data_IF_145750899297
#
_entry.id   IF_145750899297
#
_cell.length_a   1.000
_cell.length_b   1.000
_cell.length_c   1.000
_cell.angle_alpha   90.00
_cell.angle_beta   90.00
_cell.angle_gamma   90.00
#
_symmetry.space_group_name_H-M   'P 1'
#
loop_
_entity.id
_entity.type
_entity.pdbx_description
1 polymer ?
#
# COMPACT_ATOMS: atom_id res chain seq x y z
N UNK A 1 26.84 -13.44 0.60
CA UNK A 1 26.26 -12.14 -0.03
C UNK A 1 24.88 -11.51 -0.74
N UNK A 2 24.90 -10.25 -0.60
CA UNK A 2 23.80 -9.53 -0.87
C UNK A 2 23.11 -10.11 -2.02
N UNK A 3 21.89 -10.62 -2.22
CA UNK A 3 21.18 -11.20 -3.17
C UNK A 3 20.70 -9.92 -3.93
N UNK A 4 21.02 -8.82 -3.25
CA UNK A 4 20.80 -7.39 -4.42
C UNK A 4 21.60 -6.54 -3.95
N UNK A 5 22.51 -6.35 -5.03
CA UNK A 5 23.06 -4.81 -4.96
C UNK A 5 22.59 -3.78 -5.00
N UNK A 6 23.12 -2.34 -3.91
CA UNK A 6 22.15 -1.29 -4.06
C UNK A 6 22.06 -0.55 -5.04
N UNK A 7 22.69 -1.09 -6.17
CA UNK A 7 22.22 -0.46 -7.68
C UNK A 7 20.81 -1.09 -7.77
N UNK A 8 20.35 -1.97 -7.82
CA UNK A 8 20.01 -3.52 -8.16
C UNK A 8 18.69 -3.00 -7.20
N UNK A 9 18.81 -2.23 -5.38
CA UNK A 9 17.92 -2.26 -5.05
C UNK A 9 16.56 -0.36 -5.17
N UNK A 10 17.93 0.13 -5.70
CA UNK A 10 17.42 1.63 -6.02
C UNK A 10 16.57 1.58 -7.39
N UNK A 11 16.47 0.56 -8.15
CA UNK A 11 16.15 0.17 -9.73
C UNK A 11 14.78 0.18 -9.05
N UNK A 12 14.91 -1.29 -8.23
CA UNK A 12 13.52 -1.92 -7.85
C UNK A 12 12.92 -1.28 -6.85
N UNK A 13 13.54 -0.03 -6.02
CA UNK A 13 12.24 0.91 -5.72
C UNK A 13 12.30 2.37 -6.57
N UNK A 14 12.89 2.75 -7.58
CA UNK A 14 12.18 3.76 -8.21
C UNK A 14 10.96 2.91 -9.01
N UNK A 15 11.22 1.67 -9.53
CA UNK A 15 10.30 0.83 -10.54
C UNK A 15 8.96 0.71 -9.39
N UNK A 16 8.61 0.34 -8.06
CA UNK A 16 8.41 -0.15 -7.25
C UNK A 16 7.43 1.26 -6.73
N UNK A 17 7.86 2.38 -6.31
CA UNK A 17 7.32 3.56 -6.29
C UNK A 17 7.61 4.33 -7.68
N UNK A 18 6.98 4.19 -9.18
CA UNK A 18 6.39 4.84 -9.91
C UNK A 18 5.29 4.14 -10.06
N UNK A 19 5.47 2.77 -9.73
CA UNK A 19 4.37 1.80 -10.62
C UNK A 19 3.47 1.49 -9.54
N UNK A 20 3.51 1.77 -8.29
CA UNK A 20 2.24 1.85 -7.23
C UNK A 20 1.32 2.11 -7.45
N UNK A 21 1.33 3.85 -7.98
CA UNK A 21 0.72 4.96 -7.90
C UNK A 21 -0.17 4.75 -9.75
N UNK A 22 0.18 3.97 -9.50
CA UNK A 22 -0.28 4.03 -11.65
C UNK A 22 -1.35 2.42 -11.80
N UNK A 23 -1.95 2.60 -12.87
CA UNK A 23 -3.07 1.33 -12.29
C UNK A 23 -2.36 0.60 -13.85
N UNK A 24 -0.99 0.20 -13.52
CA UNK A 24 0.06 -0.63 -14.15
C UNK A 24 0.32 -1.98 -13.82
N UNK A 25 0.07 -2.13 -12.44
CA UNK A 25 0.49 -3.44 -11.87
C UNK A 25 1.78 -3.28 -11.77
N UNK A 26 2.31 -3.02 -10.33
CA UNK A 26 4.01 -2.91 -9.82
C UNK A 26 4.48 -3.87 -10.12
N UNK A 27 3.79 -4.94 -9.05
CA UNK A 27 4.25 -6.53 -8.91
C UNK A 27 4.63 -7.13 -10.21
N UNK A 28 4.11 -7.19 -11.60
CA UNK A 28 4.84 -7.04 -12.95
C UNK A 28 5.51 -6.39 -13.00
N UNK A 29 5.92 -5.20 -13.07
CA UNK A 29 7.11 -4.56 -13.10
C UNK A 29 8.06 -4.73 -12.73
N UNK A 30 8.04 -5.10 -11.45
CA UNK A 30 8.94 -5.63 -10.71
C UNK A 30 9.74 -7.16 -10.96
N UNK A 31 9.04 -7.66 -11.20
CA UNK A 31 8.88 -9.35 -11.89
C UNK A 31 9.99 -9.75 -12.97
N UNK A 32 9.54 -8.28 -14.04
CA UNK A 32 10.05 -8.16 -15.39
C UNK A 32 11.46 -7.47 -14.84
N UNK A 33 11.71 -6.54 -14.16
CA UNK A 33 13.07 -5.75 -13.72
C UNK A 33 13.46 -6.57 -12.85
N UNK A 34 13.36 -7.47 -12.22
CA UNK A 34 14.24 -8.69 -11.57
C UNK A 34 14.90 -9.47 -12.65
N UNK A 35 13.86 -10.30 -13.28
CA UNK A 35 14.58 -11.14 -14.18
C UNK A 35 15.55 -10.59 -15.34
N UNK A 36 15.25 -9.21 -15.52
CA UNK A 36 16.33 -8.50 -16.85
C UNK A 36 17.34 -8.33 -16.26
N UNK A 37 17.68 -8.27 -14.58
CA UNK A 37 18.97 -7.83 -13.81
C UNK A 37 19.55 -9.14 -13.46
N UNK A 38 18.75 -10.18 -13.79
CA UNK A 38 19.12 -11.39 -13.53
C UNK A 38 19.31 -11.84 -11.94
N UNK A 39 18.46 -11.55 -11.11
CA UNK A 39 17.63 -11.98 -9.89
C UNK A 39 17.36 -12.97 -9.59
N UNK A 40 17.33 -13.87 -8.70
CA UNK A 40 16.59 -15.02 -8.16
C UNK A 40 15.39 -14.30 -7.79
N UNK A 41 13.94 -14.43 -8.63
CA UNK A 41 12.59 -14.11 -8.60
C UNK A 41 11.92 -14.79 -7.13
N UNK A 42 12.45 -15.89 -7.14
CA UNK A 42 11.89 -16.94 -6.34
C UNK A 42 12.88 -16.78 -4.69
N UNK A 43 13.79 -16.34 -4.96
CA UNK A 43 14.35 -16.36 -3.83
C UNK A 43 13.51 -15.77 -2.68
N UNK A 44 13.35 -16.41 -1.77
CA UNK A 44 12.79 -15.99 -0.26
C UNK A 44 13.72 -13.92 -0.23
N UNK A 45 14.86 -14.10 0.08
CA UNK A 45 15.59 -12.72 0.21
C UNK A 45 14.55 -11.54 -0.65
N UNK A 46 14.66 -11.87 -1.75
CA UNK A 46 13.88 -11.05 -3.11
C UNK A 46 12.41 -10.78 -3.09
N UNK A 47 11.74 -11.79 -2.33
CA UNK A 47 10.11 -11.52 -2.24
C UNK A 47 10.13 -10.62 -0.92
N UNK A 48 11.15 -10.84 0.05
CA UNK A 48 10.90 -10.53 1.33
C UNK A 48 11.41 -8.54 0.85
N UNK A 49 12.66 -7.90 0.40
CA UNK A 49 12.69 -6.98 -0.74
C UNK A 49 12.15 -6.28 -1.50
N UNK A 50 10.94 -7.41 -1.88
CA UNK A 50 9.96 -6.18 -2.84
C UNK A 50 9.09 -6.10 -1.78
N UNK A 51 8.32 -6.78 -0.57
CA UNK A 51 7.37 -6.56 0.62
C UNK A 51 7.86 -5.34 1.10
N UNK A 52 9.00 -5.32 1.57
CA UNK A 52 9.81 -4.01 2.38
C UNK A 52 9.62 -2.41 1.23
N UNK A 53 10.03 -2.54 0.00
CA UNK A 53 9.92 -1.89 -0.60
C UNK A 53 8.85 -1.20 -0.90
N UNK A 54 7.46 -2.00 -1.05
CA UNK A 54 5.78 -1.69 -1.02
C UNK A 54 5.88 -1.21 0.21
N UNK A 55 6.24 -1.34 0.98
CA UNK A 55 5.94 -0.61 2.50
C UNK A 55 6.57 0.96 2.26
N UNK A 56 7.82 1.30 1.97
CA UNK A 56 8.36 2.60 1.10
C UNK A 56 7.36 3.30 0.84
N UNK A 57 6.11 2.35 -0.20
CA UNK A 57 5.09 2.98 -1.07
C UNK A 57 4.33 3.85 -0.24
N UNK A 58 3.94 2.81 0.73
CA UNK A 58 2.60 3.28 1.26
C UNK A 58 3.35 4.23 2.48
N UNK A 59 4.36 4.06 3.07
CA UNK A 59 5.04 5.71 3.79
C UNK A 59 4.86 6.67 3.31
N UNK A 60 5.04 6.23 2.33
CA UNK A 60 4.94 8.08 0.86
C UNK A 60 3.56 8.57 1.18
N UNK A 61 2.60 7.58 0.68
CA UNK A 61 1.22 7.98 0.34
C UNK A 61 0.71 8.67 2.22
N UNK A 62 1.47 8.16 2.94
CA UNK A 62 0.97 8.62 4.26
C UNK A 62 1.76 9.82 4.94
N UNK A 63 2.97 9.54 4.30
CA UNK A 63 3.57 10.89 4.78
C UNK A 63 2.78 12.09 4.06
N UNK A 64 2.67 11.68 2.59
CA UNK A 64 2.16 12.99 1.69
C UNK A 64 0.60 13.74 1.93
N UNK A 65 -0.23 12.50 2.49
CA UNK A 65 -1.36 12.79 3.31
C UNK A 65 -1.58 12.92 4.37
N UNK A 66 -0.68 13.17 5.33
CA UNK A 66 -0.51 12.72 6.49
C UNK A 66 -1.81 14.08 6.84
N UNK A 67 -1.69 15.22 6.76
CA UNK A 67 -3.11 16.33 7.14
C UNK A 67 -4.02 16.37 6.69
N UNK A 68 -4.35 15.44 5.68
CA UNK A 68 -5.83 15.59 4.97
C UNK A 68 -5.98 14.16 6.22
N UNK A 69 -5.15 12.62 6.26
CA UNK A 69 -5.84 11.76 7.30
C UNK A 69 -6.35 12.06 8.76
N UNK A 70 -5.28 12.54 9.28
CA UNK A 70 -5.43 13.07 10.54
C UNK A 70 -6.36 14.09 10.64
N UNK A 71 -7.17 15.21 9.62
CA UNK A 71 -8.04 16.11 9.67
C UNK A 71 -9.44 15.00 9.83
N UNK A 72 -9.87 13.87 8.73
CA UNK A 72 -10.72 12.80 8.06
C UNK A 72 -11.05 12.26 9.50
N UNK A 73 -9.62 11.45 9.89
CA UNK A 73 -9.98 10.50 11.35
C UNK A 73 -10.16 11.69 12.50
N UNK A 74 -9.76 12.87 12.75
CA UNK A 74 -10.41 13.98 13.93
C UNK A 74 -11.74 14.14 13.72
N UNK A 75 -12.53 14.08 12.29
CA UNK A 75 -13.53 14.71 12.15
C UNK A 75 -14.57 13.54 12.73
N UNK A 76 -13.85 12.22 12.20
CA UNK A 76 -14.94 10.97 12.57
C UNK A 76 -15.25 10.84 14.16
N UNK A 77 -13.21 11.17 14.51
CA UNK A 77 -13.38 10.60 15.74
C UNK A 77 -14.71 11.57 16.84
N UNK A 78 -14.72 12.81 16.50
CA UNK A 78 -15.29 14.07 16.92
C UNK A 78 -16.81 13.52 16.77
N UNK A 79 -16.96 13.22 15.39
CA UNK A 79 -18.68 13.07 15.40
C UNK A 79 -19.09 11.42 16.06
N UNK A 80 -18.34 11.01 16.56
CA UNK A 80 -18.95 10.12 17.91
C UNK A 80 -19.79 10.45 19.01
N UNK A 81 -18.71 11.38 19.22
CA UNK A 81 -19.07 12.18 20.56
C UNK A 81 -20.41 13.23 20.72
N UNK A 82 -20.04 13.81 19.12
CA UNK A 82 -21.37 14.83 19.08
C UNK A 82 -22.18 15.21 17.65
N UNK A 83 -23.15 15.16 18.01
CA UNK A 83 -24.11 15.09 16.81
C UNK A 83 -23.99 15.89 15.73
N UNK A 84 -23.45 17.10 16.31
CA UNK A 84 -23.55 18.75 15.01
C UNK A 84 -22.53 17.90 13.85
N UNK A 85 -21.27 17.74 14.87
CA UNK A 85 -19.94 16.96 13.90
C UNK A 85 -20.71 16.13 12.88
N UNK A 86 -21.65 15.49 13.24
CA UNK A 86 -22.05 13.94 11.88
C UNK A 86 -21.97 14.58 10.41
N UNK A 87 -23.02 16.42 10.53
CA UNK A 87 -22.96 16.77 9.41
C UNK A 87 -21.92 17.01 8.25
N UNK A 88 -20.75 16.86 9.13
CA UNK A 88 -19.85 17.45 8.11
C UNK A 88 -19.17 16.53 7.36
N UNK A 89 -19.02 16.87 6.15
CA UNK A 89 -18.19 16.30 4.69
C UNK A 89 -16.60 15.40 5.56
N UNK A 90 -16.06 15.45 5.76
CA UNK A 90 -15.19 14.79 6.54
C UNK A 90 -15.66 13.63 7.72
N UNK A 91 -16.53 13.81 8.37
CA UNK A 91 -16.88 12.46 9.04
C UNK A 91 -17.66 11.78 8.15
N UNK A 92 -18.65 12.16 7.37
CA UNK A 92 -19.51 11.32 6.56
C UNK A 92 -18.37 10.27 5.58
N UNK A 93 -17.40 11.27 4.71
CA UNK A 93 -16.36 10.47 4.14
C UNK A 93 -14.98 9.46 4.84
N UNK A 94 -15.09 9.69 6.74
CA UNK A 94 -14.43 8.69 6.94
C UNK A 94 -15.11 7.14 6.71
N UNK A 95 -16.81 7.49 6.96
CA UNK A 95 -16.93 6.28 7.05
C UNK A 95 -17.61 5.65 5.53
N UNK A 96 -17.17 6.41 4.13
CA UNK A 96 -16.99 6.07 3.02
C UNK A 96 -15.64 5.03 2.70
N UNK A 97 -14.89 5.64 3.58
CA UNK A 97 -13.36 4.89 2.78
C UNK A 97 -13.90 3.59 4.17
N UNK A 98 -14.77 3.68 5.58
CA UNK A 98 -14.61 2.52 5.90
C UNK A 98 -15.19 1.81 5.40
N UNK A 99 -16.64 1.85 4.43
CA UNK A 99 -17.76 1.40 4.43
C UNK A 99 -16.77 0.76 3.06
N UNK A 100 -16.41 1.18 2.29
CA UNK A 100 -15.18 0.34 1.25
C UNK A 100 -14.16 -0.01 1.15
N UNK A 101 -13.73 0.04 2.55
CA UNK A 101 -12.35 -0.91 2.74
C UNK A 101 -13.20 -2.58 3.41
N UNK A 102 -14.03 -2.49 3.93
CA UNK A 102 -14.77 -3.85 4.98
C UNK A 102 -15.44 -4.90 3.71
N UNK A 103 -15.32 -4.85 2.33
CA UNK A 103 -15.56 -5.98 1.52
C UNK A 103 -14.16 -6.21 1.26
N UNK A 104 -13.49 -5.52 0.96
CA UNK A 104 -12.08 -5.96 0.53
C UNK A 104 -11.55 -7.09 1.55
N UNK A 105 -11.88 -6.18 2.82
CA UNK A 105 -11.17 -7.50 3.61
C UNK A 105 -11.81 -8.11 3.88
N UNK A 106 -13.11 -8.39 4.20
CA UNK A 106 -14.09 -9.79 4.02
C UNK A 106 -13.56 -10.75 3.20
N UNK A 107 -13.81 -10.10 1.76
CA UNK A 107 -12.92 -11.18 0.92
C UNK A 107 -11.74 -11.57 1.11
N UNK A 108 -10.90 -10.57 1.25
CA UNK A 108 -9.33 -10.93 1.24
C UNK A 108 -9.41 -11.84 2.77
N UNK A 109 -9.27 -11.90 3.44
CA UNK A 109 -9.83 -12.78 4.74
C UNK A 109 -10.29 -14.49 4.15
N UNK A 110 -11.53 -14.25 3.64
CA UNK A 110 -12.44 -15.49 3.08
C UNK A 110 -12.03 -16.28 1.99
N UNK A 111 -10.78 -15.54 1.18
CA UNK A 111 -10.42 -16.09 -0.01
C UNK A 111 -8.41 -16.03 0.22
N UNK A 112 -8.35 -15.94 1.75
CA UNK A 112 -7.09 -16.47 2.07
C UNK A 112 -6.45 -17.38 1.34
N UNK A 113 -7.02 -18.76 1.92
CA UNK A 113 -6.79 -19.89 1.14
C UNK A 113 -6.97 -20.11 -0.23
N UNK A 114 -7.38 -19.34 -1.18
CA UNK A 114 -7.55 -19.60 -2.91
C UNK A 114 -5.92 -18.83 -3.04
N UNK A 115 -5.61 -17.76 -2.28
CA UNK A 115 -4.51 -16.62 -2.91
C UNK A 115 -3.06 -17.15 -2.06
N UNK A 116 -2.13 -17.61 -3.22
CA UNK A 116 -0.64 -17.51 -2.71
C UNK A 116 -0.36 -16.45 -2.99
N UNK A 117 0.98 -16.46 -1.75
CA UNK A 117 1.82 -15.00 -1.35
C UNK A 117 3.06 -15.70 -1.60
#
# INVERSE_FOLDING_TARGET
>A
MSVISVGQAVVLGVVEGVTEFLPVSSTGHLKITEGLMNIPVDDKAVVGFTAVIQVGAIAAVLVYFFKDIVRIVSAWGRGLRDREERHSHDYKFAWWVIYATLPIVIVGLAAKPLIDG
#
